data_IF_725315985744
#
_entry.id   IF_725315985744
#
_cell.length_a   1.000
_cell.length_b   1.000
_cell.length_c   1.000
_cell.angle_alpha   90.00
_cell.angle_beta   90.00
_cell.angle_gamma   90.00
#
_symmetry.space_group_name_H-M   'P 1'
#
loop_
_entity.id
_entity.type
_entity.pdbx_description
1 polymer ?
#
# COMPACT_ATOMS: atom_id res chain seq x y z
N UNK A 1 -0.13 0.48 13.17
CA UNK A 1 -0.03 2.22 13.03
C UNK A 1 -1.12 3.05 13.38
N UNK A 2 -0.79 4.09 13.08
CA UNK A 2 -1.80 5.50 14.29
C UNK A 2 -2.57 6.61 13.31
N UNK A 3 -3.37 7.40 12.74
CA UNK A 3 -3.26 8.58 12.06
C UNK A 3 -2.64 9.31 12.75
N UNK A 4 -1.57 10.17 11.34
CA UNK A 4 -1.13 11.44 11.08
C UNK A 4 -1.06 12.51 10.47
N UNK A 5 -0.99 13.32 10.87
CA UNK A 5 -0.84 14.65 9.50
C UNK A 5 0.87 15.13 9.76
N UNK A 6 1.42 14.05 8.95
CA UNK A 6 3.17 15.14 8.29
C UNK A 6 2.60 16.68 7.93
N UNK A 7 3.61 17.51 7.92
CA UNK A 7 3.29 18.69 7.67
C UNK A 7 2.84 19.47 7.98
N UNK A 8 1.49 19.34 9.30
CA UNK A 8 0.94 20.10 10.19
C UNK A 8 1.71 20.33 11.01
N UNK A 9 1.39 21.51 12.19
CA UNK A 9 1.58 22.12 12.79
C UNK A 9 1.50 20.69 14.09
N UNK A 10 2.28 20.86 14.97
CA UNK A 10 2.43 19.95 16.36
C UNK A 10 2.32 18.14 15.71
N UNK A 11 2.59 18.10 14.50
CA UNK A 11 2.40 16.82 14.34
C UNK A 11 3.75 16.10 15.13
N UNK A 12 4.61 16.56 15.30
CA UNK A 12 6.11 15.73 16.20
C UNK A 12 5.37 15.86 17.31
N UNK A 13 5.04 16.78 18.19
CA UNK A 13 4.56 16.55 19.53
C UNK A 13 3.71 15.98 19.74
N UNK A 14 2.83 15.33 18.87
CA UNK A 14 1.77 14.32 18.77
C UNK A 14 2.56 12.99 18.52
N UNK A 15 3.41 12.44 17.60
CA UNK A 15 3.79 11.34 17.41
C UNK A 15 4.87 11.34 18.82
N UNK A 16 5.88 11.76 19.04
CA UNK A 16 6.66 12.11 20.17
C UNK A 16 6.01 11.11 21.53
N UNK A 17 4.73 11.17 21.61
CA UNK A 17 4.06 10.48 22.65
C UNK A 17 3.66 9.10 22.26
N UNK A 18 4.28 8.40 21.04
CA UNK A 18 4.04 7.15 20.46
C UNK A 18 5.16 6.67 20.49
N UNK A 19 6.50 7.05 20.52
CA UNK A 19 8.03 7.10 19.78
C UNK A 19 8.53 5.68 20.48
N UNK A 20 8.00 5.52 22.05
CA UNK A 20 8.58 4.43 22.34
C UNK A 20 7.37 3.52 23.20
N UNK A 21 5.97 3.32 22.37
CA UNK A 21 5.32 2.06 22.24
C UNK A 21 5.39 1.18 21.37
N UNK A 22 5.34 0.04 22.08
CA UNK A 22 5.84 -1.22 21.03
C UNK A 22 5.41 -1.30 20.00
N UNK A 23 3.59 -1.18 20.34
CA UNK A 23 2.37 -1.42 19.59
C UNK A 23 2.68 -0.61 18.33
N UNK A 24 3.13 0.42 17.92
CA UNK A 24 2.92 1.38 17.84
C UNK A 24 4.20 1.69 16.61
N UNK A 25 4.03 1.12 15.15
CA UNK A 25 5.30 0.57 14.63
C UNK A 25 5.21 1.86 12.75
N UNK A 26 3.88 2.93 13.35
CA UNK A 26 4.01 3.54 12.32
C UNK A 26 2.85 4.51 12.02
N UNK A 27 3.09 5.23 10.83
CA UNK A 27 2.01 6.43 10.54
C UNK A 27 1.01 6.39 9.13
N UNK A 28 -0.15 6.64 9.20
CA UNK A 28 -1.29 6.80 7.97
C UNK A 28 -1.73 7.91 7.94
N UNK A 29 -1.50 8.75 7.22
CA UNK A 29 -1.95 9.80 6.23
C UNK A 29 -3.17 9.26 5.00
N UNK A 30 -4.13 9.48 5.45
CA UNK A 30 -5.05 8.93 3.89
C UNK A 30 -5.27 10.18 2.98
N UNK A 31 -4.63 10.22 1.93
CA UNK A 31 -4.51 11.43 1.28
C UNK A 31 -5.10 11.25 -0.25
N UNK A 32 -5.94 10.04 -0.47
CA UNK A 32 -6.91 9.71 -1.17
C UNK A 32 -8.58 10.58 -0.64
N UNK A 33 -8.37 12.16 -0.33
CA UNK A 33 -9.47 12.71 -0.12
C UNK A 33 -9.17 14.20 -0.56
N UNK A 34 -10.70 14.74 -1.11
CA UNK A 34 -10.92 15.98 -1.96
C UNK A 34 -9.75 16.91 -1.57
N UNK A 35 -9.66 17.13 -0.44
CA UNK A 35 -8.53 18.20 -0.04
C UNK A 35 -6.86 18.00 0.25
N UNK A 36 -6.81 16.91 -0.45
CA UNK A 36 -5.41 16.61 -0.27
C UNK A 36 -5.08 16.69 -2.07
N UNK A 37 -4.34 17.64 -2.66
CA UNK A 37 -4.38 17.75 -3.89
C UNK A 37 -2.83 17.12 -4.10
N UNK A 38 -2.99 16.32 -5.23
CA UNK A 38 -1.57 16.32 -6.38
C UNK A 38 -0.44 16.74 -5.83
N UNK A 39 0.63 15.86 -5.22
CA UNK A 39 2.10 16.48 -5.02
C UNK A 39 1.51 16.56 -3.39
N UNK A 40 0.66 16.58 -2.80
CA UNK A 40 0.44 17.02 -1.12
C UNK A 40 1.64 16.15 -0.35
N UNK A 41 2.14 15.07 -0.54
CA UNK A 41 3.21 13.98 -0.05
C UNK A 41 4.76 15.30 -0.47
N UNK A 42 4.90 15.89 -1.19
CA UNK A 42 6.25 16.32 -1.73
C UNK A 42 6.40 17.86 -1.27
N UNK A 43 5.30 18.39 -0.28
CA UNK A 43 5.48 19.22 0.53
C UNK A 43 6.67 19.56 1.05
N UNK A 44 7.30 20.27 1.28
CA UNK A 44 8.68 20.18 2.16
C UNK A 44 8.46 20.02 3.61
N UNK A 45 7.41 20.50 4.61
CA UNK A 45 6.90 20.35 5.75
C UNK A 45 6.87 18.81 5.78
N UNK A 46 6.03 18.32 5.02
CA UNK A 46 5.63 17.13 4.65
C UNK A 46 6.88 15.71 4.08
N UNK A 47 7.88 16.35 3.96
CA UNK A 47 9.15 15.54 3.65
C UNK A 47 9.85 15.05 4.67
N UNK A 48 10.14 16.24 5.17
CA UNK A 48 10.59 16.63 6.62
C UNK A 48 10.40 16.12 8.18
N UNK A 49 8.52 15.92 7.83
CA UNK A 49 8.33 15.17 9.09
C UNK A 49 8.07 13.66 8.75
N UNK A 50 8.18 13.12 7.41
CA UNK A 50 8.50 11.64 6.99
C UNK A 50 9.75 11.20 6.80
N UNK A 51 11.10 12.42 7.07
CA UNK A 51 12.14 11.55 7.24
C UNK A 51 12.42 11.61 8.82
N UNK A 52 11.76 12.62 9.53
CA UNK A 52 11.80 12.73 11.52
C UNK A 52 11.30 11.21 11.60
N UNK A 53 9.73 10.45 11.27
CA UNK A 53 9.27 9.29 11.04
C UNK A 53 10.89 8.45 11.25
N UNK A 54 11.39 8.23 10.09
CA UNK A 54 12.43 7.22 9.88
C UNK A 54 13.45 7.40 10.82
N UNK A 55 13.93 8.52 11.32
CA UNK A 55 14.52 9.35 12.52
C UNK A 55 14.31 8.08 13.84
N UNK A 56 12.71 8.13 14.08
CA UNK A 56 12.65 7.60 15.21
C UNK A 56 12.33 6.23 15.23
N UNK A 57 12.36 5.69 14.25
CA UNK A 57 12.54 4.07 13.75
C UNK A 57 10.81 4.07 13.12
N UNK A 58 9.44 4.65 13.02
CA UNK A 58 8.46 4.58 12.89
C UNK A 58 8.29 4.47 10.84
N UNK A 59 7.00 3.27 10.66
CA UNK A 59 6.95 3.53 9.08
C UNK A 59 6.09 4.43 8.52
N UNK A 60 5.91 5.00 7.30
CA UNK A 60 5.11 5.72 6.52
C UNK A 60 4.42 4.93 5.36
N UNK A 61 2.54 4.91 5.94
CA UNK A 61 1.85 4.03 5.02
C UNK A 61 1.75 4.95 3.88
N UNK A 62 1.84 4.34 2.46
CA UNK A 62 1.56 5.12 1.87
C UNK A 62 0.12 5.09 1.16
N UNK A 63 -1.20 5.83 1.58
CA UNK A 63 -2.59 5.34 1.24
C UNK A 63 -2.89 6.90 0.20
N UNK A 64 -2.45 6.56 -1.17
CA UNK A 64 -2.58 7.48 -2.23
C UNK A 64 -3.89 7.24 -3.07
N UNK A 65 -3.81 7.92 -4.15
CA UNK A 65 -4.83 7.41 -5.63
C UNK A 65 -3.74 6.83 -6.29
N UNK A 66 -4.42 5.69 -7.29
CA UNK A 66 -3.17 5.19 -7.90
C UNK A 66 -2.36 5.84 -8.60
N UNK A 67 -3.08 7.08 -9.79
CA UNK A 67 -2.63 8.34 -10.27
C UNK A 67 -1.69 9.02 -9.88
N UNK A 68 -1.22 8.86 -8.61
CA UNK A 68 -0.33 10.00 -7.90
C UNK A 68 0.87 8.26 -7.29
N UNK A 69 0.86 7.53 -7.40
CA UNK A 69 2.19 6.88 -6.94
C UNK A 69 3.44 7.50 -7.47
N UNK A 70 3.23 7.54 -8.99
CA UNK A 70 4.58 8.65 -9.05
C UNK A 70 5.24 9.91 -8.16
N UNK A 71 4.38 10.08 -7.50
CA UNK A 71 4.66 11.72 -6.66
C UNK A 71 5.10 10.44 -5.00
N UNK A 72 4.70 9.20 -5.03
CA UNK A 72 5.03 8.37 -3.50
C UNK A 72 6.54 7.95 -4.17
N UNK A 73 7.39 7.75 -5.22
CA UNK A 73 8.30 7.52 -5.86
C UNK A 73 9.23 8.90 -5.06
N UNK A 74 9.11 9.64 -6.09
CA UNK A 74 9.73 10.87 -5.34
C UNK A 74 9.87 11.56 -3.87
N UNK A 75 8.69 10.82 -2.74
CA UNK A 75 8.78 11.02 -1.75
C UNK A 75 9.55 9.83 -0.79
N UNK A 76 9.64 8.92 -1.43
CA UNK A 76 10.49 7.37 -1.02
C UNK A 76 11.68 8.07 -1.24
N UNK A 77 12.24 8.32 -2.60
CA UNK A 77 13.43 8.91 -2.80
C UNK A 77 14.03 9.75 -1.85
N UNK A 78 13.78 10.93 -1.06
CA UNK A 78 13.96 11.50 -0.54
C UNK A 78 13.57 11.24 1.04
N UNK A 79 13.43 10.27 1.32
CA UNK A 79 13.31 9.42 2.47
C UNK A 79 13.86 7.95 2.91
N UNK A 80 15.31 8.05 2.38
CA UNK A 80 15.73 6.57 2.96
C UNK A 80 16.15 5.53 3.85
N UNK A 81 16.26 6.73 5.14
CA UNK A 81 15.88 6.38 5.97
C UNK A 81 14.14 5.80 6.49
N UNK A 82 13.63 5.72 6.00
CA UNK A 82 12.32 5.36 6.49
C UNK A 82 11.43 4.60 6.13
N UNK A 83 11.46 3.48 6.54
CA UNK A 83 10.54 2.65 5.47
C UNK A 83 9.09 2.82 5.72
N UNK A 84 8.66 2.57 4.02
CA UNK A 84 7.42 3.05 3.39
C UNK A 84 6.50 1.58 3.09
N UNK A 85 5.11 1.55 3.68
CA UNK A 85 4.07 0.67 2.81
C UNK A 85 3.29 0.93 2.16
N UNK A 86 3.16 0.31 0.71
CA UNK A 86 2.54 0.72 -0.10
C UNK A 86 0.99 0.38 -0.04
N UNK A 87 -0.24 0.71 0.57
CA UNK A 87 -1.33 0.55 0.98
C UNK A 87 -1.81 0.14 -0.55
N UNK A 88 -2.46 -1.49 0.26
CA UNK A 88 -4.04 -1.83 -1.09
C UNK A 88 -3.93 -1.78 -2.26
N UNK A 89 -2.48 -2.39 -2.50
CA UNK A 89 -1.87 -2.18 -4.18
C UNK A 89 -1.36 -1.05 -4.64
N UNK A 90 -1.40 0.09 -3.86
CA UNK A 90 -1.53 1.32 -4.92
C UNK A 90 -2.57 1.71 -5.11
N UNK A 91 -4.11 1.30 -4.57
CA UNK A 91 -5.55 1.35 -4.61
C UNK A 91 -5.69 1.15 -6.72
N UNK A 92 -5.15 0.28 -6.89
CA UNK A 92 -5.58 -0.09 -7.92
C UNK A 92 -6.45 -0.57 -7.97
N UNK A 93 -7.77 -0.02 -9.83
CA UNK A 93 -8.86 -0.86 -9.91
C UNK A 93 -8.18 -2.00 -10.60
N UNK A 94 -8.73 -3.42 -9.84
CA UNK A 94 -8.63 -4.60 -10.68
C UNK A 94 -9.31 -4.88 -12.30
N UNK A 95 -9.94 -4.16 -12.38
CA UNK A 95 -11.19 -4.16 -13.76
C UNK A 95 -9.97 -3.27 -14.80
N UNK A 96 -9.58 -2.51 -14.54
CA UNK A 96 -8.49 -1.52 -15.52
C UNK A 96 -7.14 -2.53 -15.61
N UNK A 97 -6.38 -3.02 -14.36
CA UNK A 97 -5.44 -3.89 -14.50
C UNK A 97 -5.56 -5.29 -15.56
N UNK A 98 -6.68 -5.83 -15.33
CA UNK A 98 -7.17 -6.78 -16.00
C UNK A 98 -7.77 -6.62 -17.20
N UNK A 99 -7.85 -5.54 -17.62
CA UNK A 99 -8.73 -4.86 -19.08
C UNK A 99 -9.88 -5.06 -19.39
N UNK A 100 -10.72 -5.24 -17.98
CA UNK A 100 -12.32 -5.31 -18.32
C UNK A 100 -12.76 -3.55 -18.23
N UNK A 101 -11.71 -2.87 -17.60
CA UNK A 101 -12.53 -1.30 -17.80
C UNK A 101 -11.48 -0.42 -18.54
N UNK A 102 -11.71 0.13 -18.97
CA UNK A 102 -10.85 1.80 -19.62
C UNK A 102 -10.33 2.81 -18.45
N UNK A 103 -9.88 3.47 -18.76
CA UNK A 103 -9.14 4.53 -17.75
C UNK A 103 -10.77 5.48 -18.21
N UNK A 104 -11.02 5.79 -16.64
CA UNK A 104 -12.54 7.12 -16.83
C UNK A 104 -11.55 8.16 -16.28
N UNK A 105 -10.98 9.21 -16.65
CA UNK A 105 -10.36 10.03 -16.01
C UNK A 105 -10.76 11.49 -15.05
N UNK A 106 -12.66 11.03 -15.11
CA UNK A 106 -13.55 11.89 -13.93
C UNK A 106 -13.15 11.44 -12.85
N UNK A 107 -13.06 10.11 -12.77
CA UNK A 107 -12.79 8.93 -11.68
C UNK A 107 -11.89 9.43 -10.99
N UNK A 108 -11.31 9.89 -9.81
CA UNK A 108 -10.14 10.20 -9.04
C UNK A 108 -9.23 8.87 -8.70
N UNK A 109 -10.10 7.09 -8.51
CA UNK A 109 -9.25 6.56 -8.20
C UNK A 109 -9.12 5.45 -10.16
N UNK A 110 -9.44 5.98 -10.96
CA UNK A 110 -9.51 5.46 -12.18
C UNK A 110 -7.50 5.98 -12.93
N UNK A 111 -7.07 5.00 -13.12
CA UNK A 111 -5.46 5.02 -13.32
C UNK A 111 -5.73 4.45 -15.28
N UNK A 112 -3.97 4.19 -15.87
CA UNK A 112 -4.16 3.38 -16.69
C UNK A 112 -3.34 2.09 -16.47
N UNK A 113 -3.25 0.83 -17.23
CA UNK A 113 -2.79 -0.25 -16.45
C UNK A 113 -0.96 0.12 -16.66
N UNK A 114 -0.56 0.83 -17.77
CA UNK A 114 0.55 1.05 -17.62
C UNK A 114 1.11 2.23 -16.65
N UNK A 115 0.50 2.83 -16.55
CA UNK A 115 1.27 4.06 -15.68
C UNK A 115 1.09 3.09 -13.90
N UNK A 116 -0.17 2.54 -13.63
CA UNK A 116 0.27 1.49 -12.30
C UNK A 116 0.85 1.00 -12.45
N UNK A 117 1.28 -0.21 -13.45
CA UNK A 117 2.14 -1.23 -13.00
C UNK A 117 3.73 -0.41 -13.49
N UNK A 118 4.16 0.56 -13.68
CA UNK A 118 5.40 1.41 -14.30
C UNK A 118 5.60 1.83 -12.27
N UNK A 119 4.62 2.60 -11.87
CA UNK A 119 4.91 3.38 -10.52
C UNK A 119 4.92 2.33 -9.68
N UNK A 120 4.19 1.05 -9.49
CA UNK A 120 4.29 -0.20 -8.94
C UNK A 120 5.94 -0.64 -9.03
N UNK A 121 6.37 -0.76 -9.95
CA UNK A 121 7.74 -1.54 -10.21
C UNK A 121 8.54 -0.67 -9.72
N UNK A 122 8.47 0.52 -10.22
CA UNK A 122 9.29 1.67 -9.53
C UNK A 122 9.15 1.67 -8.43
N UNK A 123 8.37 1.97 -7.18
CA UNK A 123 8.39 1.52 -6.03
C UNK A 123 9.43 0.02 -5.34
N UNK A 124 8.79 -0.93 -6.37
CA UNK A 124 9.26 -1.80 -6.15
C UNK A 124 11.30 -1.80 -6.34
N UNK A 125 11.85 -1.46 -6.69
CA UNK A 125 12.59 -1.45 -6.90
C UNK A 125 13.36 -0.39 -5.67
N UNK A 126 12.64 0.20 -4.69
CA UNK A 126 13.69 0.95 -4.07
C UNK A 126 13.53 -0.60 -2.62
N UNK A 127 14.51 -0.78 -1.90
CA UNK A 127 14.50 -1.77 -1.21
C UNK A 127 13.65 -1.42 0.62
N UNK A 128 13.95 -0.42 0.86
CA UNK A 128 12.92 0.09 2.27
C UNK A 128 11.76 0.25 1.76
N UNK A 129 10.72 -0.20 0.29
CA UNK A 129 9.33 0.17 0.19
C UNK A 129 8.79 -1.20 0.46
N UNK A 130 7.89 -1.68 1.10
CA UNK A 130 6.64 -2.68 1.47
C UNK A 130 5.64 -2.57 0.66
N UNK A 131 5.09 -3.72 0.12
CA UNK A 131 3.70 -3.75 -0.65
C UNK A 131 2.73 -4.61 0.30
N UNK A 132 1.77 -3.88 0.66
CA UNK A 132 0.37 -4.35 1.44
C UNK A 132 -0.60 -4.72 0.18
N UNK A 133 -1.05 -6.45 -0.41
CA UNK A 133 -1.76 -6.89 -0.74
C UNK A 133 -3.44 -7.19 0.17
N UNK A 134 -3.89 -5.79 -0.48
CA UNK A 134 -5.39 -5.66 0.57
C UNK A 134 -5.89 -4.44 -0.38
N UNK A 135 -7.32 -4.97 0.77
CA UNK A 135 -8.00 -3.39 -0.14
C UNK A 135 -8.76 -3.75 -1.69
N UNK A 136 -8.12 -4.33 -2.37
CA UNK A 136 -8.45 -4.25 -4.23
C UNK A 136 -9.95 -4.80 -4.29
N UNK A 137 -10.29 -5.55 -3.19
CA UNK A 137 -11.31 -6.70 -2.97
C UNK A 137 -12.62 -5.98 -3.27
N UNK A 138 -12.15 -4.63 -2.01
CA UNK A 138 -13.35 -3.67 -2.21
C UNK A 138 -14.01 -3.29 -3.52
N UNK A 139 -13.31 -3.65 -4.75
CA UNK A 139 -13.71 -2.68 -6.30
C UNK A 139 -14.08 -3.84 -7.00
N UNK A 140 -14.08 -5.06 -6.75
CA UNK A 140 -14.73 -6.24 -7.62
C UNK A 140 -16.25 -6.04 -8.15
N UNK A 141 -16.33 -6.26 -9.60
CA UNK A 141 -17.23 -6.33 -9.99
C UNK A 141 -18.61 -7.55 -9.35
N UNK A 142 -20.03 -7.39 -9.48
CA UNK A 142 -20.75 -8.93 -9.56
C UNK A 142 -20.06 -10.04 -10.67
N UNK A 143 -19.71 -11.22 -10.02
CA UNK A 143 -19.36 -12.55 -10.67
C UNK A 143 -17.57 -12.46 -10.66
N UNK A 144 -17.29 -11.25 -9.93
CA UNK A 144 -15.48 -11.62 -9.75
C UNK A 144 -15.36 -13.04 -9.44
N UNK A 145 -14.11 -13.22 -9.92
CA UNK A 145 -13.38 -14.57 -9.40
C UNK A 145 -12.04 -14.40 -9.20
N UNK A 146 -11.06 -14.66 -8.50
CA UNK A 146 -9.66 -14.90 -8.55
C UNK A 146 -9.16 -14.34 -9.48
N UNK A 147 -9.18 -14.61 -10.86
CA UNK A 147 -8.82 -13.83 -11.95
C UNK A 147 -8.68 -12.61 -12.12
N UNK A 148 -9.91 -11.87 -11.44
CA UNK A 148 -10.02 -10.26 -11.58
C UNK A 148 -9.01 -9.97 -10.81
N UNK A 149 -8.61 -10.64 -9.91
CA UNK A 149 -7.65 -10.20 -9.15
C UNK A 149 -6.23 -10.47 -9.30
N UNK A 150 -5.96 -11.33 -10.11
CA UNK A 150 -4.29 -11.97 -10.19
C UNK A 150 -3.48 -11.29 -11.02
N UNK A 151 -3.76 -10.17 -11.74
CA UNK A 151 -2.94 -9.65 -12.56
C UNK A 151 -2.74 -8.68 -11.59
N UNK A 152 -3.27 -7.86 -10.85
CA UNK A 152 -2.63 -6.73 -9.74
C UNK A 152 -2.00 -7.31 -8.67
N UNK A 153 -2.51 -8.67 -7.76
CA UNK A 153 -1.49 -9.30 -7.11
C UNK A 153 -0.29 -9.67 -7.81
N UNK A 154 -0.26 -11.16 -8.79
CA UNK A 154 1.05 -10.93 -9.09
C UNK A 154 1.95 -9.64 -9.96
N UNK A 155 1.24 -9.00 -9.72
CA UNK A 155 2.37 -7.45 -10.51
C UNK A 155 3.01 -7.19 -9.24
N UNK A 156 2.87 -6.84 -8.30
CA UNK A 156 3.30 -6.67 -6.92
C UNK A 156 3.97 -7.41 -6.25
N UNK A 157 3.54 -8.80 -6.68
CA UNK A 157 4.67 -9.79 -6.29
C UNK A 157 5.87 -10.10 -6.55
N UNK A 158 5.92 -9.78 -8.09
CA UNK A 158 7.09 -9.67 -8.38
C UNK A 158 8.10 -8.66 -8.68
N UNK A 159 7.51 -7.26 -8.32
CA UNK A 159 7.59 -5.91 -8.78
C UNK A 159 8.39 -6.57 -7.48
N UNK A 160 8.09 -6.24 -6.28
CA UNK A 160 8.40 -6.28 -4.67
C UNK A 160 9.80 -7.30 -4.33
N UNK A 161 8.87 -8.43 -4.83
CA UNK A 161 9.65 -9.75 -4.56
C UNK A 161 9.08 -9.95 -3.00
N UNK A 162 9.65 -11.68 -2.27
CA UNK A 162 9.02 -12.28 -1.93
C UNK A 162 8.95 -11.95 -0.37
N UNK A 163 10.25 -11.15 0.52
CA UNK A 163 10.38 -10.77 1.25
C UNK A 163 9.78 -8.98 1.34
N UNK A 164 8.77 -8.99 0.75
CA UNK A 164 8.73 -7.20 0.97
C UNK A 164 6.91 -7.54 0.22
N UNK A 165 6.35 -8.18 0.28
CA UNK A 165 4.97 -8.12 0.14
C UNK A 165 4.47 -8.97 1.56
N UNK A 166 2.99 -8.51 1.95
CA UNK A 166 2.39 -8.86 3.00
C UNK A 166 1.06 -8.77 2.85
N UNK A 167 0.24 -9.63 3.24
CA UNK A 167 -1.31 -9.23 3.11
C UNK A 167 -1.69 -8.55 4.24
N UNK A 168 -3.15 -8.09 3.73
CA UNK A 168 -4.14 -7.39 4.69
C UNK A 168 -5.49 -7.61 4.20
N UNK A 169 -6.24 -7.91 4.93
CA UNK A 169 -8.18 -8.35 5.00
C UNK A 169 -9.01 -6.92 4.59
N UNK A 170 -8.06 -5.69 5.13
CA UNK A 170 -8.89 -4.53 5.13
C UNK A 170 -9.98 -4.36 5.60
N UNK A 171 -10.46 -5.35 6.43
CA UNK A 171 -11.62 -5.67 7.18
C UNK A 171 -12.14 -4.32 8.38
N UNK A 172 -13.13 -3.50 7.80
CA UNK A 172 -14.16 -3.79 7.20
C UNK A 172 -14.32 -3.34 5.81
N UNK A 173 -13.76 -2.74 4.97
CA UNK A 173 -13.72 -2.28 3.94
C UNK A 173 -13.87 -3.18 2.68
N UNK A 174 -13.29 -4.23 2.64
CA UNK A 174 -13.25 -5.38 1.98
C UNK A 174 -15.03 -5.51 1.52
N UNK A 175 -15.61 -6.15 2.41
CA UNK A 175 -16.76 -6.30 2.13
C UNK A 175 -17.78 -4.97 1.42
N UNK A 176 -17.50 -4.49 0.96
CA UNK A 176 -17.73 -3.84 -0.01
C UNK A 176 -17.92 -4.39 -1.67
N UNK A 177 -16.80 -5.07 -1.56
CA UNK A 177 -16.61 -6.08 -2.39
C UNK A 177 -17.06 -7.36 -2.63
N UNK A 178 -16.14 -8.21 -1.27
CA UNK A 178 -16.39 -9.63 -0.64
C UNK A 178 -16.50 -9.28 0.72
N UNK A 179 -16.76 -10.84 0.85
CA UNK A 179 -16.64 -11.23 2.47
C UNK A 179 -14.89 -11.88 2.54
N UNK A 180 -14.61 -10.88 3.50
CA UNK A 180 -12.93 -11.49 4.25
C UNK A 180 -12.53 -13.04 3.46
N UNK A 181 -13.29 -13.63 3.98
CA UNK A 181 -13.54 -15.69 3.70
C UNK A 181 -13.05 -15.78 1.94
N UNK A 182 -13.70 -14.97 1.31
CA UNK A 182 -14.03 -14.61 0.05
C UNK A 182 -12.16 -14.80 -0.47
N UNK A 183 -12.23 -12.92 -0.05
CA UNK A 183 -10.65 -12.74 -0.19
C UNK A 183 -9.56 -13.73 0.42
N UNK A 184 -9.37 -14.02 1.29
CA UNK A 184 -8.44 -14.96 1.56
C UNK A 184 -8.63 -15.99 0.69
N UNK A 185 -9.55 -16.74 0.43
CA UNK A 185 -9.78 -18.34 -0.24
C UNK A 185 -8.96 -17.52 -1.93
N UNK A 186 -9.58 -16.81 -2.37
CA UNK A 186 -8.86 -15.87 -3.78
C UNK A 186 -7.40 -15.13 -3.52
N UNK A 187 -6.87 -15.10 -2.96
CA UNK A 187 -5.68 -14.71 -2.20
C UNK A 187 -4.72 -16.46 -2.66
N UNK A 188 -5.48 -17.30 -1.73
CA UNK A 188 -5.02 -18.72 -1.46
C UNK A 188 -4.75 -19.38 -3.27
N UNK A 189 -6.31 -19.18 -3.67
CA UNK A 189 -6.15 -19.58 -5.34
C UNK A 189 -4.82 -18.73 -6.45
N UNK A 190 -4.49 -17.20 -6.23
CA UNK A 190 -4.16 -16.84 -7.10
C UNK A 190 -2.23 -17.16 -6.90
N UNK A 191 -2.01 -17.62 -5.73
CA UNK A 191 -0.73 -17.97 -5.24
C UNK A 191 -0.20 -19.18 -5.46
N UNK A 192 -1.50 -20.23 -5.59
CA UNK A 192 -1.07 -21.64 -5.20
C UNK A 192 0.01 -22.09 -5.71
N UNK A 193 0.37 -21.66 -6.99
CA UNK A 193 1.66 -22.03 -7.99
C UNK A 193 3.02 -21.35 -7.43
N UNK A 194 2.94 -20.64 -6.18
CA UNK A 194 4.43 -19.80 -6.13
C UNK A 194 4.69 -20.82 -4.91
N UNK A 195 6.05 -20.80 -4.32
CA UNK A 195 6.94 -21.63 -3.45
C UNK A 195 5.81 -21.50 -2.56
N UNK A 196 6.04 -22.74 -1.40
CA UNK A 196 5.20 -22.24 -0.40
C UNK A 196 5.77 -21.74 1.06
N UNK A 197 7.05 -21.39 1.05
CA UNK A 197 8.07 -20.33 1.84
C UNK A 197 7.47 -18.77 0.84
N UNK A 198 7.64 -18.59 -0.12
CA UNK A 198 6.94 -17.10 -0.40
C UNK A 198 5.86 -17.32 -0.16
N UNK A 199 4.39 -18.29 0.13
CA UNK A 199 3.00 -18.29 0.58
C UNK A 199 3.48 -17.99 2.09
N UNK A 200 4.34 -18.58 3.15
CA UNK A 200 3.35 -18.01 4.25
C UNK A 200 4.63 -16.90 4.50
N UNK A 201 5.52 -16.47 3.77
CA UNK A 201 5.92 -14.86 4.03
C UNK A 201 4.72 -13.99 3.75
N UNK A 202 4.09 -14.13 2.55
CA UNK A 202 3.11 -13.59 2.16
C UNK A 202 1.93 -12.86 3.33
N UNK A 203 1.60 -14.44 3.80
CA UNK A 203 0.27 -14.40 4.77
C UNK A 203 0.57 -14.26 6.03
N UNK A 204 1.58 -14.81 6.45
CA UNK A 204 2.15 -14.10 7.99
C UNK A 204 3.72 -13.54 8.19
N UNK A 205 4.76 -14.35 7.55
CA UNK A 205 5.61 -14.13 7.86
C UNK A 205 6.95 -12.75 7.86
N UNK A 206 6.46 -12.04 6.90
CA UNK A 206 6.83 -10.60 6.31
C UNK A 206 6.06 -10.05 7.35
N UNK A 207 4.96 -9.80 7.94
CA UNK A 207 4.40 -9.20 8.83
C UNK A 207 5.02 -9.38 10.21
N UNK A 208 5.06 -10.21 10.51
CA UNK A 208 5.86 -10.51 12.10
C UNK A 208 7.05 -9.95 11.66
N UNK A 209 8.33 -10.01 10.98
CA UNK A 209 9.64 -9.82 10.70
C UNK A 209 9.29 -8.11 10.49
N UNK A 210 8.45 -7.45 9.68
CA UNK A 210 8.44 -6.07 9.82
C UNK A 210 8.12 -5.16 9.98
N UNK A 211 6.88 -5.62 11.37
CA UNK A 211 6.39 -5.25 12.34
C UNK A 211 6.93 -5.68 14.36
N UNK A 212 8.19 -6.09 13.71
CA UNK A 212 7.95 -7.05 15.34
C UNK A 212 7.59 -7.31 16.33
N UNK A 213 6.69 -8.27 15.62
CA UNK A 213 4.94 -9.29 16.43
C UNK A 213 5.97 -10.11 17.02
N UNK A 214 7.18 -10.40 16.83
CA UNK A 214 7.95 -12.04 17.63
C UNK A 214 7.43 -11.39 19.60
#
# INVERSE_FOLDING_TARGET
>A
MIGGSPGEEGFRAYIDRFKDEDAIKGVRQVLHVPNAGPGHCLQESFVRDVQYLGEIGMSFDLCLRPGELGAAVGLVDQCPGTRFIVDHCGNADPQIVNGAAEHDPANPFSHTKEQWQGDIAALGAREHVVCKVSGIIARVPAGWSADTLAPTVNHCLDSFGPDRVVFGGDWPVCNFGASLRAWVAALREIVSGRPEEEQAKLLAGNAERLYGLE
#
